data_IF_520981484624
#
_entry.id   IF_520981484624
#
_cell.length_a   1.000
_cell.length_b   1.000
_cell.length_c   1.000
_cell.angle_alpha   90.00
_cell.angle_beta   90.00
_cell.angle_gamma   90.00
#
_symmetry.space_group_name_H-M   'P 1'
#
loop_
_entity.id
_entity.type
_entity.pdbx_description
1 polymer ?
#
# COMPACT_ATOMS: atom_id res chain seq x y z
N UNK A 1 -4.49 -8.40 23.28
CA UNK A 1 -4.29 -9.88 22.40
C UNK A 1 -4.39 -9.01 20.64
N UNK A 2 -3.62 -8.86 20.12
CA UNK A 2 -3.21 -8.48 18.50
C UNK A 2 -3.87 -9.49 18.03
N UNK A 3 -4.90 -9.88 17.02
CA UNK A 3 -5.26 -10.76 16.30
C UNK A 3 -4.71 -10.63 15.11
N UNK A 4 -3.48 -11.91 14.86
CA UNK A 4 -2.59 -12.01 13.92
C UNK A 4 -3.98 -12.17 12.73
N UNK A 5 -3.59 -11.25 11.40
CA UNK A 5 -4.75 -11.01 10.41
C UNK A 5 -4.43 -12.73 9.40
N UNK A 6 -5.42 -13.46 9.92
CA UNK A 6 -5.67 -15.12 8.88
C UNK A 6 -4.86 -14.29 7.88
N UNK A 7 -4.58 -15.63 6.94
CA UNK A 7 -3.81 -15.18 5.85
C UNK A 7 -4.57 -14.62 4.48
N UNK A 8 -6.33 -14.57 4.52
CA UNK A 8 -6.79 -13.97 3.88
C UNK A 8 -7.56 -12.84 3.95
N UNK A 9 -7.46 -11.52 4.72
CA UNK A 9 -8.04 -10.74 5.38
C UNK A 9 -7.25 -9.62 5.15
N UNK A 10 -5.96 -9.87 4.06
CA UNK A 10 -5.04 -8.55 3.92
C UNK A 10 -5.06 -8.35 2.43
N UNK A 11 -4.77 -6.83 2.01
CA UNK A 11 -4.58 -7.18 0.33
C UNK A 11 -3.22 -7.76 0.01
N UNK A 12 -3.72 -8.16 -1.33
CA UNK A 12 -2.76 -8.67 -2.37
C UNK A 12 -1.42 -7.54 -2.30
N UNK A 13 -0.20 -8.45 -2.48
CA UNK A 13 1.37 -7.94 -2.18
C UNK A 13 1.29 -6.82 -3.47
N UNK A 14 1.75 -5.83 -3.62
CA UNK A 14 2.28 -4.94 -4.47
C UNK A 14 3.83 -4.73 -4.70
N UNK A 15 4.29 -5.03 -6.20
CA UNK A 15 5.70 -4.92 -6.23
C UNK A 15 5.97 -3.72 -6.84
N UNK A 16 5.00 -3.47 -7.26
CA UNK A 16 5.31 -2.27 -8.58
C UNK A 16 6.07 -2.47 -10.05
N UNK A 17 6.01 -4.13 -10.21
CA UNK A 17 6.27 -4.49 -11.27
C UNK A 17 5.49 -4.05 -12.95
N UNK A 18 6.06 -3.86 -13.95
CA UNK A 18 5.40 -4.14 -15.17
C UNK A 18 4.24 -4.86 -15.04
N UNK A 19 2.89 -4.10 -15.15
CA UNK A 19 1.67 -4.91 -15.37
C UNK A 19 0.82 -4.79 -13.89
N UNK A 20 1.22 -4.41 -12.81
CA UNK A 20 0.98 -4.04 -11.64
C UNK A 20 0.27 -2.37 -11.48
N UNK A 21 -1.07 -2.32 -11.87
CA UNK A 21 -2.05 -1.20 -11.33
C UNK A 21 -1.71 -0.82 -10.12
N UNK A 22 -1.36 0.31 -9.82
CA UNK A 22 -1.08 1.10 -8.32
C UNK A 22 -2.49 1.50 -7.97
N UNK A 23 -3.29 1.86 -8.55
CA UNK A 23 -4.77 2.64 -8.36
C UNK A 23 -5.70 1.44 -8.38
N UNK A 24 -5.43 0.23 -8.99
CA UNK A 24 -6.64 -1.30 -8.88
C UNK A 24 -5.84 -1.75 -7.76
N UNK A 25 -4.66 -1.18 -7.03
CA UNK A 25 -4.25 -2.01 -5.74
C UNK A 25 -4.73 -1.63 -4.74
N UNK A 26 -4.61 0.16 -4.93
CA UNK A 26 -5.17 1.12 -3.61
C UNK A 26 -6.83 0.67 -3.97
N UNK A 27 -7.58 0.10 -4.68
CA UNK A 27 -9.08 -0.28 -4.41
C UNK A 27 -8.93 -0.88 -3.87
N UNK A 28 -8.36 -2.26 -4.20
CA UNK A 28 -7.90 -3.43 -3.09
C UNK A 28 -7.69 -3.17 -1.87
N UNK A 29 -6.92 -2.44 -1.45
CA UNK A 29 -6.60 -1.83 0.23
C UNK A 29 -7.56 -1.74 0.64
N UNK A 30 -8.28 -0.28 0.02
CA UNK A 30 -9.44 0.03 0.36
C UNK A 30 -10.62 -0.43 0.88
N UNK A 31 -10.83 -1.51 0.19
CA UNK A 31 -11.98 -2.67 0.48
C UNK A 31 -11.50 -3.34 1.69
N UNK A 32 -10.67 -3.60 2.08
CA UNK A 32 -9.70 -4.78 3.32
C UNK A 32 -10.07 -3.29 4.44
N UNK A 33 -9.03 -2.58 4.12
CA UNK A 33 -9.07 -1.26 5.29
C UNK A 33 -10.41 -1.12 5.94
N UNK A 34 -11.45 -1.24 4.73
CA UNK A 34 -12.96 -0.28 5.36
C UNK A 34 -13.60 -1.71 6.00
N UNK A 35 -13.27 -2.63 5.74
CA UNK A 35 -13.68 -4.46 6.42
C UNK A 35 -13.28 -4.91 7.95
N UNK A 36 -11.75 -4.19 7.91
CA UNK A 36 -10.72 -4.00 9.44
C UNK A 36 -11.35 -2.85 9.72
N UNK A 37 -11.43 -1.81 9.71
CA UNK A 37 -11.48 -0.38 10.10
C UNK A 37 -10.51 0.43 10.46
N UNK A 38 -9.68 0.18 9.65
CA UNK A 38 -8.84 0.76 9.80
C UNK A 38 -9.01 2.13 9.41
N UNK A 39 -8.41 3.23 10.16
CA UNK A 39 -8.13 4.75 9.80
C UNK A 39 -6.81 4.75 9.02
N UNK A 40 -6.48 6.42 9.00
CA UNK A 40 -5.61 6.41 7.60
C UNK A 40 -4.53 6.23 8.68
N UNK A 41 -4.21 6.48 10.27
CA UNK A 41 -2.70 5.95 10.42
C UNK A 41 -2.83 4.31 10.21
N UNK A 42 -3.91 3.70 10.68
CA UNK A 42 -3.45 2.33 10.72
C UNK A 42 -3.65 1.91 9.01
N UNK A 43 -4.30 2.17 8.17
CA UNK A 43 -3.32 2.53 6.70
C UNK A 43 -2.37 2.34 6.16
N UNK A 44 -1.46 3.87 6.72
CA UNK A 44 -0.19 4.09 6.82
C UNK A 44 0.94 3.07 7.48
N UNK A 45 0.29 2.86 8.42
CA UNK A 45 1.30 1.48 9.16
C UNK A 45 1.41 0.28 9.19
N UNK A 46 0.07 -0.08 8.08
CA UNK A 46 0.14 -1.82 7.57
C UNK A 46 0.70 -1.48 6.25
N UNK A 47 0.31 -0.70 5.41
CA UNK A 47 0.88 -0.88 4.06
C UNK A 47 2.10 -1.38 4.15
N UNK A 48 3.22 -1.23 4.58
CA UNK A 48 4.61 -1.64 4.61
C UNK A 48 4.81 -3.34 4.46
N UNK A 49 3.59 -4.03 5.18
CA UNK A 49 3.90 -5.71 5.34
C UNK A 49 2.90 -5.99 3.90
N UNK A 50 2.00 -5.23 3.03
CA UNK A 50 1.48 -5.79 1.69
C UNK A 50 2.65 -4.76 0.27
N UNK A 51 3.83 -4.46 0.86
CA UNK A 51 4.68 -4.12 -0.24
C UNK A 51 5.89 -5.03 -0.31
N UNK A 52 6.80 -5.09 -1.75
CA UNK A 52 7.58 -5.90 -2.08
C UNK A 52 8.57 -5.47 -2.89
N UNK A 53 9.32 -6.07 -3.40
CA UNK A 53 10.39 -5.83 -4.37
C UNK A 53 10.80 -4.22 -4.42
N UNK A 54 10.64 -3.33 -5.81
CA UNK A 54 10.91 -2.03 -5.99
C UNK A 54 10.04 -1.08 -5.23
N UNK A 55 8.90 -1.49 -4.72
CA UNK A 55 8.16 0.21 -4.05
C UNK A 55 7.94 -0.09 -2.72
N UNK A 56 8.25 -1.26 -2.56
CA UNK A 56 9.12 -1.76 -1.07
C UNK A 56 10.31 -0.76 -0.54
N UNK A 57 11.35 -0.73 -1.21
CA UNK A 57 12.47 -0.40 -1.73
C UNK A 57 11.92 1.66 -1.55
N UNK A 58 11.29 1.38 -2.34
CA UNK A 58 10.96 3.10 -2.26
C UNK A 58 10.33 3.54 -1.33
N UNK A 59 9.80 2.72 -0.81
CA UNK A 59 8.52 3.06 0.55
C UNK A 59 9.91 3.58 1.55
N UNK A 60 10.57 2.69 1.97
CA UNK A 60 11.63 2.78 2.80
C UNK A 60 12.53 4.45 2.51
N UNK A 61 13.17 4.24 1.06
CA UNK A 61 13.61 5.30 1.10
C UNK A 61 13.11 6.93 1.11
N UNK A 62 11.89 6.86 1.16
CA UNK A 62 10.87 7.73 1.66
C UNK A 62 10.36 7.80 2.82
N UNK A 63 9.68 6.89 3.77
CA UNK A 63 9.22 6.08 4.89
C UNK A 63 9.11 8.34 5.34
N UNK A 64 10.31 8.93 6.17
CA UNK A 64 9.93 10.23 6.44
C UNK A 64 8.97 11.52 5.63
N UNK A 65 9.44 11.31 4.57
CA UNK A 65 8.14 11.76 3.54
C UNK A 65 7.12 11.33 3.38
N UNK A 66 6.54 10.12 3.91
CA UNK A 66 5.35 9.68 3.42
C UNK A 66 4.27 9.36 4.70
N UNK A 67 4.27 10.78 5.59
CA UNK A 67 3.41 11.46 6.88
C UNK A 67 2.28 10.46 6.71
N UNK A 68 2.05 10.61 5.95
CA UNK A 68 -0.04 10.72 5.33
C UNK A 68 0.00 9.33 4.53
N UNK A 69 -1.69 8.66 5.22
CA UNK A 69 -2.24 8.00 3.81
C UNK A 69 -2.27 8.35 2.92
N UNK A 70 -2.49 10.13 2.59
CA UNK A 70 -2.88 10.62 1.40
C UNK A 70 -1.36 11.10 0.84
N UNK A 71 -0.18 11.53 1.40
CA UNK A 71 1.16 11.17 0.93
C UNK A 71 1.27 9.86 0.27
N UNK A 72 1.05 8.96 0.65
CA UNK A 72 1.29 7.75 0.04
C UNK A 72 0.87 7.26 -0.75
N UNK A 73 -0.51 7.44 -1.06
CA UNK A 73 -1.28 7.37 -2.09
C UNK A 73 -0.94 7.96 -3.32
N UNK A 74 -0.81 9.22 -2.93
CA UNK A 74 -0.12 10.00 -4.25
C UNK A 74 1.17 9.87 -4.57
N UNK A 75 2.21 9.17 -3.35
CA UNK A 75 3.53 9.40 -4.37
C UNK A 75 3.28 7.56 -4.85
N UNK A 76 2.48 6.93 -4.44
CA UNK A 76 2.68 5.50 -5.31
C UNK A 76 2.08 5.70 -6.69
N UNK A 77 0.80 6.20 -6.42
CA UNK A 77 0.28 6.55 -8.41
C UNK A 77 0.83 7.61 -8.95
N UNK A 78 1.68 8.49 -8.34
CA UNK A 78 2.40 9.31 -9.30
C UNK A 78 4.05 8.32 -9.90
N UNK A 79 4.43 7.84 -9.07
CA UNK A 79 6.02 7.23 -9.36
C UNK A 79 5.83 5.62 -9.82
N UNK A 80 4.20 4.93 -10.11
CA UNK A 80 4.35 3.40 -10.22
C UNK A 80 3.10 3.58 -11.02
N UNK A 81 2.40 4.79 -11.56
CA UNK A 81 1.10 4.86 -12.40
C UNK A 81 1.37 5.42 -13.56
N UNK A 82 2.51 6.02 -13.53
CA UNK A 82 3.14 6.70 -14.93
C UNK A 82 4.02 5.78 -16.02
N UNK A 83 4.81 4.87 -14.82
CA UNK A 83 5.41 3.68 -15.23
C UNK A 83 4.06 2.35 -15.71
N UNK A 84 3.02 2.88 -16.08
CA UNK A 84 2.22 1.67 -16.98
C UNK A 84 1.91 2.40 -18.43
N UNK A 85 2.50 3.23 -18.72
CA UNK A 85 2.27 4.20 -19.94
C UNK A 85 3.20 3.29 -20.76
#
# INVERSE_FOLDING_TARGET
MAKLLEPTLGPSTFRGAPGEDPLKWLKEYDRVANFNKWDDMMCLANVYFFLDGTVRQWYVNNEDALDSWEAFKNGLSGLFGDRQK
#
